data_IF_230433841496
#
_entry.id   IF_230433841496
#
_cell.length_a   1.000
_cell.length_b   1.000
_cell.length_c   1.000
_cell.angle_alpha   90.00
_cell.angle_beta   90.00
_cell.angle_gamma   90.00
#
_symmetry.space_group_name_H-M   'P 1'
#
loop_
_entity.id
_entity.type
_entity.pdbx_description
1 polymer ?
#
# COMPACT_ATOMS: atom_id res chain seq x y z
N UNK A 1 -20.14 -27.48 20.57
CA UNK A 1 -19.07 -27.03 19.36
C UNK A 1 -19.57 -25.86 20.05
N UNK A 2 -18.58 -24.86 20.54
CA UNK A 2 -18.02 -23.62 20.33
C UNK A 2 -18.56 -22.73 19.49
N UNK A 3 -19.53 -22.07 19.57
CA UNK A 3 -19.41 -20.45 18.39
C UNK A 3 -18.47 -19.27 19.77
N UNK A 4 -17.17 -19.53 18.64
CA UNK A 4 -16.41 -17.95 19.04
C UNK A 4 -17.66 -17.11 18.86
N UNK A 5 -18.09 -16.92 19.64
CA UNK A 5 -18.65 -14.98 19.23
C UNK A 5 -17.61 -14.44 19.21
N UNK A 6 -16.76 -13.75 17.85
CA UNK A 6 -15.51 -12.54 17.84
C UNK A 6 -16.82 -11.39 18.67
N UNK A 7 -16.13 -10.94 20.06
CA UNK A 7 -16.27 -9.77 20.79
C UNK A 7 -16.19 -8.75 19.89
N UNK A 8 -16.77 -7.98 18.93
CA UNK A 8 -16.67 -6.75 18.11
C UNK A 8 -16.35 -5.88 19.17
N UNK A 9 -16.86 -6.00 20.80
CA UNK A 9 -16.37 -4.55 21.35
C UNK A 9 -15.37 -4.56 22.19
N UNK A 10 -14.44 -5.58 21.79
CA UNK A 10 -12.96 -5.53 22.86
C UNK A 10 -11.71 -4.05 22.07
N UNK A 11 -11.51 -3.63 22.28
CA UNK A 11 -10.59 -2.50 22.23
C UNK A 11 -9.37 -3.16 21.28
N UNK A 12 -8.68 -4.27 21.50
CA UNK A 12 -8.15 -5.31 21.07
C UNK A 12 -8.76 -5.39 19.43
N UNK A 13 -9.29 -5.71 18.97
CA UNK A 13 -10.27 -5.83 17.83
C UNK A 13 -10.13 -5.03 16.89
N UNK A 14 -10.74 -3.45 17.52
CA UNK A 14 -10.71 -2.09 16.74
C UNK A 14 -9.09 -1.84 16.55
N UNK A 15 -8.43 -1.84 17.88
CA UNK A 15 -6.68 -1.67 17.19
C UNK A 15 -5.96 -2.60 16.43
N UNK A 16 -6.76 -3.65 15.76
CA UNK A 16 -6.72 -4.82 14.78
C UNK A 16 -6.65 -3.61 13.60
N UNK A 17 -8.45 -3.31 13.10
CA UNK A 17 -8.84 -2.73 12.12
C UNK A 17 -8.03 -1.67 11.75
N UNK A 18 -7.65 -0.70 12.86
CA UNK A 18 -7.16 0.67 12.36
C UNK A 18 -5.66 0.52 11.27
N UNK A 19 -5.14 -0.62 11.45
CA UNK A 19 -4.14 -0.99 10.41
C UNK A 19 -4.90 -1.04 9.22
N UNK A 20 -5.44 -2.10 9.22
CA UNK A 20 -6.50 -2.32 7.92
C UNK A 20 -7.21 -1.40 7.05
N UNK A 21 -7.70 -0.49 7.66
CA UNK A 21 -8.17 0.47 7.79
C UNK A 21 -7.45 1.68 6.39
N UNK A 22 -6.08 2.21 7.57
CA UNK A 22 -4.86 3.10 6.98
C UNK A 22 -4.47 2.01 5.32
N UNK A 23 -4.17 1.06 5.66
CA UNK A 23 -3.87 0.45 4.10
C UNK A 23 -4.96 0.34 3.40
N UNK A 24 -6.11 0.56 3.86
CA UNK A 24 -7.10 0.72 2.31
C UNK A 24 -6.98 2.39 2.18
N UNK A 25 -7.12 3.35 3.25
CA UNK A 25 -6.97 4.68 2.62
C UNK A 25 -5.97 4.94 1.88
N UNK A 26 -4.58 4.39 2.33
CA UNK A 26 -3.54 4.98 1.78
C UNK A 26 -3.48 4.42 0.07
N UNK A 27 -4.14 3.10 -0.16
CA UNK A 27 -4.35 2.34 -1.55
C UNK A 27 -5.41 3.18 -2.47
N UNK A 28 -5.84 3.81 -1.75
CA UNK A 28 -7.53 4.15 -2.69
C UNK A 28 -6.82 6.01 -2.54
N UNK A 29 -5.93 6.72 -1.91
CA UNK A 29 -5.64 7.94 -1.68
C UNK A 29 -4.23 7.56 -3.01
N UNK A 30 -3.28 6.52 -2.99
CA UNK A 30 -2.26 6.55 -4.13
C UNK A 30 -3.29 5.79 -5.38
N UNK A 31 -3.79 5.38 -5.75
CA UNK A 31 -4.71 4.63 -6.85
C UNK A 31 -4.91 6.67 -7.46
N UNK A 32 -6.09 6.65 -6.54
CA UNK A 32 -6.57 8.96 -6.82
C UNK A 32 -5.38 9.59 -7.20
N UNK A 33 -4.12 9.90 -6.64
CA UNK A 33 -2.92 10.16 -6.92
C UNK A 33 -2.21 10.00 -8.16
N UNK A 34 -2.45 8.92 -8.65
CA UNK A 34 -1.93 8.34 -9.79
C UNK A 34 -2.34 8.79 -11.00
N UNK A 35 -4.57 8.58 -10.91
CA UNK A 35 -4.48 9.48 -11.76
C UNK A 35 -4.52 11.12 -12.37
N UNK A 36 -4.27 11.67 -11.15
CA UNK A 36 -3.33 13.14 -11.71
C UNK A 36 -1.86 13.10 -12.55
N UNK A 37 -1.10 12.34 -11.33
CA UNK A 37 0.59 12.59 -11.63
C UNK A 37 1.07 11.81 -12.65
N UNK A 38 -0.61 10.84 -13.62
CA UNK A 38 -0.02 10.37 -14.80
C UNK A 38 -0.71 10.90 -15.91
N UNK A 39 -1.60 12.03 -15.61
CA UNK A 39 -1.74 13.40 -16.19
C UNK A 39 -0.95 14.04 -16.54
N UNK A 40 -0.31 14.40 -15.49
CA UNK A 40 0.80 15.66 -15.20
C UNK A 40 1.96 14.96 -16.55
N UNK A 41 2.73 13.39 -15.46
CA UNK A 41 3.56 12.93 -16.57
C UNK A 41 3.58 12.65 -17.49
N UNK A 42 2.02 12.70 -18.46
CA UNK A 42 1.73 12.65 -19.72
C UNK A 42 1.41 14.02 -20.07
N UNK A 43 1.45 14.99 -19.54
CA UNK A 43 1.93 16.71 -20.13
C UNK A 43 3.83 17.08 -19.94
N UNK A 44 4.48 16.50 -19.09
CA UNK A 44 5.67 17.35 -19.39
C UNK A 44 6.55 15.55 -18.89
N UNK A 45 7.15 14.75 -19.44
CA UNK A 45 7.28 13.40 -18.96
C UNK A 45 8.86 13.70 -17.87
N UNK A 46 9.50 15.15 -18.34
CA UNK A 46 10.84 15.36 -17.88
C UNK A 46 10.33 16.24 -16.45
N UNK A 47 9.66 16.02 -15.74
CA UNK A 47 9.99 16.59 -14.37
C UNK A 47 9.80 15.63 -13.76
N UNK A 48 11.28 15.85 -12.63
CA UNK A 48 11.80 14.70 -11.69
C UNK A 48 10.61 14.92 -10.38
N UNK A 49 9.94 15.90 -10.15
CA UNK A 49 8.93 15.38 -9.35
C UNK A 49 8.20 14.41 -9.73
N UNK A 50 7.71 14.85 -10.68
CA UNK A 50 6.21 13.62 -11.54
C UNK A 50 6.87 12.43 -11.53
N UNK A 51 7.88 12.24 -12.13
CA UNK A 51 8.18 11.04 -12.44
C UNK A 51 8.92 10.15 -11.06
N UNK A 52 9.32 11.01 -9.86
CA UNK A 52 9.63 10.30 -8.94
C UNK A 52 7.93 10.16 -8.08
N UNK A 53 6.98 10.77 -7.94
CA UNK A 53 5.26 10.91 -8.03
C UNK A 53 4.27 9.67 -8.54
N UNK A 54 5.29 9.18 -9.54
CA UNK A 54 4.57 8.35 -10.23
C UNK A 54 5.05 7.00 -10.07
N UNK A 55 6.62 6.88 -9.98
CA UNK A 55 7.11 5.62 -8.91
C UNK A 55 6.68 5.50 -7.68
N UNK A 56 6.58 6.46 -6.92
CA UNK A 56 6.09 6.07 -5.72
C UNK A 56 4.50 5.91 -5.15
N UNK A 57 3.91 6.25 -6.03
CA UNK A 57 2.15 6.07 -5.67
C UNK A 57 2.41 4.80 -6.58
N UNK A 58 2.98 4.36 -8.04
CA UNK A 58 2.57 3.20 -8.14
C UNK A 58 2.76 1.80 -7.57
N UNK A 59 4.29 2.00 -6.90
CA UNK A 59 4.68 1.21 -5.60
C UNK A 59 3.72 1.02 -4.70
N UNK A 60 3.70 1.88 -4.33
CA UNK A 60 2.42 1.89 -2.61
C UNK A 60 1.04 1.35 -3.26
N UNK A 61 0.82 1.51 -4.42
CA UNK A 61 -0.73 0.93 -5.27
C UNK A 61 -0.70 -0.24 -5.29
N UNK A 62 0.31 -0.72 -6.04
CA UNK A 62 0.47 -1.96 -6.75
C UNK A 62 0.63 -2.90 -5.27
N UNK A 63 1.63 -2.57 -4.32
CA UNK A 63 2.07 -3.59 -3.34
C UNK A 63 1.38 -3.90 -2.22
N UNK A 64 0.48 -2.53 -1.66
CA UNK A 64 -1.11 -2.57 -1.22
C UNK A 64 -2.08 -3.68 -1.88
N UNK A 65 -2.28 -3.71 -3.41
CA UNK A 65 -2.96 -4.76 -3.51
C UNK A 65 -2.70 -5.85 -3.75
N UNK A 66 -1.82 -6.36 -3.73
CA UNK A 66 -1.10 -7.12 -3.90
C UNK A 66 -1.13 -8.01 -2.75
N UNK A 67 -1.01 -7.09 -1.58
CA UNK A 67 -1.31 -7.65 0.09
C UNK A 67 -2.83 -7.67 0.66
N UNK A 68 -3.53 -7.57 -0.17
CA UNK A 68 -4.83 -7.27 -0.63
C UNK A 68 -5.92 -8.50 -1.17
N UNK A 69 -4.87 -8.99 -2.10
CA UNK A 69 -5.17 -10.19 -2.89
C UNK A 69 -4.37 -11.54 -1.93
N UNK A 70 -3.73 -11.22 -1.61
CA UNK A 70 -3.15 -12.60 -1.15
C UNK A 70 -3.74 -12.81 -0.06
N UNK A 71 -4.54 -11.58 1.07
CA UNK A 71 -5.48 -11.76 2.17
C UNK A 71 -6.80 -12.56 1.72
N UNK A 72 -7.63 -12.28 0.17
CA UNK A 72 -8.55 -12.09 -0.17
C UNK A 72 -8.17 -13.92 -0.74
N UNK A 73 -7.46 -14.24 -1.12
CA UNK A 73 -7.31 -16.14 -1.28
C UNK A 73 -6.89 -16.81 -0.56
N UNK A 74 -6.88 -16.02 1.18
CA UNK A 74 -7.13 -16.86 2.38
C UNK A 74 -6.02 -17.08 3.15
N UNK A 75 -5.15 -16.19 2.59
CA UNK A 75 -4.09 -16.17 3.60
C UNK A 75 -4.27 -15.83 5.55
N UNK A 76 -3.76 -16.38 6.25
CA UNK A 76 -3.97 -16.04 7.60
C UNK A 76 -3.81 -15.22 8.09
N UNK A 77 -5.13 -14.46 8.60
CA UNK A 77 -5.12 -13.06 9.48
C UNK A 77 -4.41 -12.37 10.63
N UNK A 78 -3.30 -13.52 10.58
CA UNK A 78 -2.08 -13.00 11.44
C UNK A 78 -1.07 -12.23 10.67
N UNK A 79 -1.17 -12.58 9.15
CA UNK A 79 0.02 -11.81 8.79
C UNK A 79 -0.82 -10.33 7.83
N UNK A 80 -2.17 -9.99 8.32
CA UNK A 80 -1.84 -8.62 8.13
C UNK A 80 -0.89 -7.66 8.63
N UNK A 81 -0.47 -7.48 9.89
CA UNK A 81 0.22 -6.91 9.91
C UNK A 81 1.76 -6.72 9.18
N UNK A 82 2.44 -7.83 9.23
CA UNK A 82 4.09 -8.28 9.06
C UNK A 82 3.57 -7.93 7.48
N UNK A 83 2.40 -8.12 6.52
CA UNK A 83 2.05 -8.14 4.98
C UNK A 83 2.34 -6.46 4.83
N UNK A 84 1.71 -5.37 5.71
CA UNK A 84 1.60 -4.32 5.72
C UNK A 84 2.78 -3.45 5.33
N UNK A 85 3.84 -3.60 6.75
CA UNK A 85 5.50 -3.29 7.14
C UNK A 85 5.99 -3.37 5.95
N UNK A 86 5.70 -5.54 5.16
CA UNK A 86 6.82 -5.36 4.13
C UNK A 86 6.54 -5.02 2.66
N UNK A 87 5.07 -4.37 2.64
CA UNK A 87 4.37 -3.55 1.66
C UNK A 87 5.09 -2.62 1.65
N UNK A 88 5.40 -1.85 2.96
CA UNK A 88 5.99 -0.58 2.83
C UNK A 88 6.83 -0.40 2.39
N UNK A 89 8.27 -1.22 3.18
CA UNK A 89 9.46 -1.45 3.26
C UNK A 89 10.11 -1.52 1.84
N UNK A 90 9.13 -2.77 1.24
CA UNK A 90 9.51 -3.05 -0.14
C UNK A 90 9.56 -1.49 -1.31
N UNK A 91 8.66 -1.15 -1.06
CA UNK A 91 7.90 0.26 -1.49
C UNK A 91 8.91 1.04 -1.70
N UNK A 92 9.61 1.24 -0.66
CA UNK A 92 10.92 2.37 -0.18
C UNK A 92 12.06 1.70 -0.41
N UNK A 93 12.40 0.60 -0.39
CA UNK A 93 13.79 -0.20 -1.32
C UNK A 93 13.69 -0.08 -2.51
N UNK A 94 12.81 0.02 -3.34
CA UNK A 94 12.30 -0.41 -4.30
C UNK A 94 12.66 1.20 -5.09
N UNK A 95 11.33 1.83 -4.50
CA UNK A 95 11.99 3.27 -4.81
C UNK A 95 13.46 3.73 -4.84
N UNK A 96 14.02 3.69 -3.56
CA UNK A 96 15.64 3.90 -3.10
C UNK A 96 16.39 3.25 -4.92
N UNK A 97 16.49 1.86 -4.82
CA UNK A 97 17.36 1.43 -5.73
C UNK A 97 17.04 2.09 -6.91
N UNK A 98 15.91 1.94 -7.24
CA UNK A 98 15.26 2.10 -9.11
C UNK A 98 15.67 4.03 -9.18
N UNK A 99 15.21 4.51 -8.24
CA UNK A 99 15.09 5.98 -8.23
C UNK A 99 16.99 6.52 -8.17
N UNK A 100 17.60 5.82 -7.23
CA UNK A 100 19.32 6.47 -7.15
C UNK A 100 19.81 5.94 -8.42
N UNK A 101 20.00 4.24 -8.70
CA UNK A 101 20.39 4.36 -10.63
C UNK A 101 20.08 4.95 -11.37
N UNK A 102 18.43 5.38 -11.41
CA UNK A 102 18.47 6.51 -12.53
C UNK A 102 19.00 7.90 -12.75
N UNK A 103 19.67 7.95 -11.72
CA UNK A 103 20.11 9.65 -11.47
C UNK A 103 21.99 9.17 -11.52
N UNK A 104 22.16 7.97 -11.10
CA UNK A 104 23.53 7.51 -10.97
C UNK A 104 24.38 7.96 -12.24
#
# INVERSE_FOLDING_TARGET
MTILRREWTSLEGWRGTRLGMWAWLLQRAAALGLLLVIALHLWNPFRREVQALVLALALLHALLGVRALLLDVGLPVRWHRPLFWLALALAAVLFGLVWTWRWY
#
